data_IF_867411399766
#
_entry.id   IF_867411399766
#
_cell.length_a   1.000
_cell.length_b   1.000
_cell.length_c   1.000
_cell.angle_alpha   90.00
_cell.angle_beta   90.00
_cell.angle_gamma   90.00
#
_symmetry.space_group_name_H-M   'P 1'
#
loop_
_entity.id
_entity.type
_entity.pdbx_description
1 polymer ?
#
# COMPACT_ATOMS: atom_id res chain seq x y z
N UNK A 1 3.66 23.17 -1.28
CA UNK A 1 3.77 21.24 -1.55
C UNK A 1 3.13 20.97 -0.84
N UNK A 2 3.22 20.74 0.65
CA UNK A 2 3.38 19.92 1.89
C UNK A 2 1.65 19.72 2.28
N UNK A 3 1.18 21.03 1.89
CA UNK A 3 -0.01 21.31 2.53
C UNK A 3 -1.36 20.96 1.04
N UNK A 4 -0.99 20.88 0.29
CA UNK A 4 -2.05 20.31 -1.51
C UNK A 4 -2.30 18.75 -1.03
N UNK A 5 -3.42 18.65 -1.81
CA UNK A 5 -3.84 17.66 -2.28
C UNK A 5 -2.53 16.79 -2.79
N UNK A 6 -2.21 17.18 -3.99
CA UNK A 6 -1.33 16.74 -4.22
C UNK A 6 -0.03 15.76 -3.02
N UNK A 7 0.04 16.49 -2.28
CA UNK A 7 0.83 16.18 -1.21
C UNK A 7 0.43 14.96 0.09
N UNK A 8 -0.64 15.04 0.08
CA UNK A 8 -1.55 14.05 0.67
C UNK A 8 -1.75 12.87 -0.12
N UNK A 9 -1.90 12.77 -1.32
CA UNK A 9 -1.71 12.01 -2.21
C UNK A 9 -0.47 10.80 -2.23
N UNK A 10 0.69 11.50 -2.14
CA UNK A 10 1.81 11.21 -2.13
C UNK A 10 2.04 10.55 -0.88
N UNK A 11 1.64 10.78 0.24
CA UNK A 11 1.83 10.32 1.73
C UNK A 11 1.24 9.12 1.82
N UNK A 12 -0.14 9.00 1.38
CA UNK A 12 -1.19 7.87 1.05
C UNK A 12 -0.14 6.63 0.56
N UNK A 13 0.53 7.00 -0.83
CA UNK A 13 1.72 5.96 -1.12
C UNK A 13 2.82 5.51 -0.08
N UNK A 14 3.40 6.56 0.35
CA UNK A 14 4.11 6.61 1.73
C UNK A 14 3.67 5.45 2.75
N UNK A 15 2.48 5.98 3.55
CA UNK A 15 1.83 4.99 4.81
C UNK A 15 1.60 3.65 3.33
N UNK A 16 1.50 3.42 2.45
CA UNK A 16 0.95 2.43 2.30
C UNK A 16 2.40 1.44 2.27
N UNK A 17 3.75 1.69 1.84
CA UNK A 17 5.25 1.49 1.51
C UNK A 17 5.65 0.78 2.75
N UNK A 18 5.31 1.99 3.89
CA UNK A 18 5.57 1.62 5.27
C UNK A 18 4.75 0.77 6.09
N UNK A 19 3.64 0.33 5.78
CA UNK A 19 2.81 -0.62 6.16
C UNK A 19 2.93 -1.99 6.06
N UNK A 20 3.71 -2.05 4.32
CA UNK A 20 3.74 -3.17 3.44
C UNK A 20 5.57 -3.65 4.36
N UNK A 21 6.14 -2.92 4.13
CA UNK A 21 7.62 -2.83 4.88
C UNK A 21 8.01 -3.49 6.67
N UNK A 22 6.55 -3.30 7.26
CA UNK A 22 6.21 -3.17 8.33
C UNK A 22 5.62 -4.68 8.21
N UNK A 23 5.02 -5.02 7.61
CA UNK A 23 4.21 -6.24 7.45
C UNK A 23 5.21 -7.62 7.03
N UNK A 24 5.86 -7.10 6.28
CA UNK A 24 7.16 -7.58 5.71
C UNK A 24 8.13 -8.14 6.65
N UNK A 25 8.37 -7.04 6.90
CA UNK A 25 9.62 -7.75 8.55
C UNK A 25 8.98 -8.42 9.62
N UNK A 26 8.01 -8.08 9.94
CA UNK A 26 7.18 -8.70 11.67
C UNK A 26 6.75 -10.17 10.66
N UNK A 27 6.75 -10.73 9.29
CA UNK A 27 5.96 -11.90 8.79
C UNK A 27 7.78 -12.75 8.35
N UNK A 28 8.53 -12.05 8.11
CA UNK A 28 9.92 -12.61 7.53
C UNK A 28 10.46 -13.17 8.75
N UNK A 29 10.62 -11.94 10.23
CA UNK A 29 11.20 -12.50 11.45
C UNK A 29 10.44 -13.86 11.33
N UNK A 30 9.44 -13.82 11.66
CA UNK A 30 8.51 -15.19 12.69
C UNK A 30 8.69 -16.20 11.46
N UNK A 31 8.74 -16.63 9.87
CA UNK A 31 8.73 -17.39 9.62
C UNK A 31 10.39 -17.68 9.34
N UNK A 32 11.35 -17.06 9.32
CA UNK A 32 12.51 -17.29 9.64
C UNK A 32 13.10 -17.89 11.06
N UNK A 33 12.39 -17.78 11.74
CA UNK A 33 12.66 -18.03 12.94
C UNK A 33 12.13 -19.62 13.53
N UNK A 34 10.93 -19.51 12.52
CA UNK A 34 9.68 -21.84 12.57
C UNK A 34 10.80 -21.91 11.22
N UNK A 35 11.80 -21.74 10.84
CA UNK A 35 12.23 -21.86 9.41
C UNK A 35 12.00 -22.55 8.44
N UNK A 36 10.10 -21.67 8.29
CA UNK A 36 9.31 -22.07 6.73
C UNK A 36 9.39 -21.11 5.84
N UNK A 37 10.88 -20.61 5.48
CA UNK A 37 10.69 -19.33 4.63
C UNK A 37 10.65 -20.58 3.46
N UNK A 38 9.44 -19.61 2.63
CA UNK A 38 9.27 -19.53 1.20
C UNK A 38 10.01 -18.64 0.55
N UNK A 39 10.10 -18.95 -0.93
CA UNK A 39 10.48 -17.39 -2.06
C UNK A 39 9.06 -17.60 -2.37
N UNK A 40 7.68 -17.78 -2.16
CA UNK A 40 6.57 -17.48 -2.77
C UNK A 40 6.09 -16.23 -1.84
N UNK A 41 6.43 -16.51 -0.80
CA UNK A 41 6.48 -14.73 0.10
C UNK A 41 6.75 -13.30 -0.27
N UNK A 42 8.05 -13.75 -0.98
CA UNK A 42 8.74 -12.47 -1.03
C UNK A 42 8.02 -11.99 -2.53
N UNK A 43 7.61 -13.19 -3.53
CA UNK A 43 6.97 -12.71 -4.48
C UNK A 43 4.85 -12.32 -4.09
N UNK A 44 5.07 -12.62 -3.45
CA UNK A 44 4.01 -12.07 -2.58
C UNK A 44 3.42 -10.47 -2.41
N UNK A 45 4.92 -10.04 -1.97
CA UNK A 45 4.64 -8.67 -1.98
C UNK A 45 5.11 -8.03 -3.20
N UNK A 46 6.11 -8.77 -3.93
CA UNK A 46 5.92 -7.80 -5.29
C UNK A 46 4.95 -7.66 -5.96
N UNK A 47 4.23 -8.83 -6.11
CA UNK A 47 2.94 -8.83 -6.70
C UNK A 47 1.84 -7.89 -6.02
N UNK A 48 1.52 -7.79 -4.21
CA UNK A 48 0.66 -6.91 -3.80
C UNK A 48 1.63 -5.04 -4.13
N UNK A 49 2.63 -5.10 -4.54
CA UNK A 49 2.99 -3.88 -5.03
C UNK A 49 2.64 -3.75 -6.71
N UNK A 50 2.95 -4.64 -7.18
CA UNK A 50 1.96 -4.50 -8.61
C UNK A 50 0.83 -4.05 -8.62
N UNK A 51 0.13 -4.75 -8.14
CA UNK A 51 -1.82 -5.01 -7.96
C UNK A 51 -2.19 -3.72 -6.92
N UNK A 52 -1.09 -3.73 -6.11
CA UNK A 52 -1.81 -2.23 -5.11
C UNK A 52 -1.02 -0.74 -5.48
N UNK A 53 0.33 -0.41 -5.09
CA UNK A 53 0.65 0.24 -5.56
C UNK A 53 0.59 1.28 -6.97
N UNK A 54 1.08 0.22 -7.72
CA UNK A 54 1.48 0.51 -9.54
C UNK A 54 -0.16 1.30 -9.94
N UNK A 55 -1.27 0.68 -9.85
CA UNK A 55 -2.62 1.15 -9.54
C UNK A 55 -2.97 2.67 -9.63
N UNK A 56 -1.89 2.99 -7.96
CA UNK A 56 -2.61 3.79 -7.19
C UNK A 56 -1.83 4.99 -7.96
N UNK A 57 -0.61 4.78 -8.09
CA UNK A 57 0.66 5.25 -8.63
C UNK A 57 0.13 5.88 -10.59
N UNK A 58 -0.63 5.40 -11.27
CA UNK A 58 -1.36 5.82 -12.28
C UNK A 58 -2.41 6.88 -12.17
N UNK A 59 -3.01 6.26 -11.08
CA UNK A 59 -4.05 7.26 -10.72
C UNK A 59 -3.97 8.31 -10.42
N UNK A 60 -2.67 8.54 -9.53
CA UNK A 60 -2.17 9.89 -9.24
C UNK A 60 -1.57 10.74 -10.45
N UNK A 61 -1.03 10.00 -11.48
CA UNK A 61 -0.50 10.44 -12.37
C UNK A 61 -1.86 10.66 -13.50
N UNK A 62 -2.65 10.12 -13.18
CA UNK A 62 -3.87 10.48 -14.34
C UNK A 62 -4.69 11.90 -13.42
N UNK A 63 -4.71 12.43 -12.38
CA UNK A 63 -5.81 13.35 -12.09
C UNK A 63 -5.71 14.16 -12.65
N UNK A 64 -4.39 15.01 -13.17
CA UNK A 64 -4.58 16.05 -14.10
C UNK A 64 -5.41 16.14 -15.19
N UNK A 65 -5.40 14.97 -15.70
CA UNK A 65 -6.84 15.08 -16.85
C UNK A 65 -8.32 14.74 -16.46
N UNK A 66 -8.31 15.10 -15.12
CA UNK A 66 -9.92 14.99 -14.32
C UNK A 66 -10.48 16.26 -14.61
N UNK A 67 -11.74 16.63 -15.39
CA UNK A 67 -12.09 18.03 -15.51
C UNK A 67 -13.50 18.17 -14.76
N UNK A 68 -13.28 17.18 -13.51
CA UNK A 68 -13.85 17.56 -12.38
C UNK A 68 -13.61 17.85 -11.57
N UNK A 69 -12.00 17.53 -11.57
CA UNK A 69 -11.20 18.04 -10.35
C UNK A 69 -10.96 17.05 -9.29
N UNK A 70 -11.95 16.39 -8.65
CA UNK A 70 -11.96 15.91 -7.58
C UNK A 70 -12.03 14.50 -7.75
N UNK A 71 -12.84 13.61 -9.00
CA UNK A 71 -13.58 12.38 -8.17
C UNK A 71 -12.25 11.05 -9.00
N UNK A 72 -10.84 11.41 -9.60
CA UNK A 72 -9.67 10.59 -9.43
C UNK A 72 -9.04 11.04 -7.97
N UNK A 73 -9.43 11.90 -7.52
CA UNK A 73 -9.12 11.80 -5.81
C UNK A 73 -9.66 11.26 -4.98
N UNK A 74 -10.66 11.42 -4.94
CA UNK A 74 -11.50 10.55 -3.81
C UNK A 74 -11.44 8.75 -3.79
N UNK A 75 -11.62 8.47 -5.35
CA UNK A 75 -11.00 7.18 -5.77
C UNK A 75 -9.92 6.99 -5.55
N UNK A 76 -9.02 7.06 -5.35
CA UNK A 76 -7.64 7.26 -5.07
C UNK A 76 -7.41 7.21 -3.63
N UNK A 77 -8.13 8.17 -2.76
CA UNK A 77 -8.33 8.18 -1.19
C UNK A 77 -9.10 6.94 -0.48
N UNK A 78 -10.32 6.09 -1.57
CA UNK A 78 -11.07 5.25 -1.34
C UNK A 78 -10.03 3.76 -1.67
N UNK A 79 -9.25 3.95 -2.62
CA UNK A 79 -8.89 2.65 -2.72
C UNK A 79 -7.28 2.64 -1.95
N UNK A 80 -6.49 3.67 -1.55
CA UNK A 80 -5.53 3.88 -0.49
C UNK A 80 -5.66 3.52 0.60
N UNK A 81 -6.80 4.02 1.41
CA UNK A 81 -7.62 3.26 2.40
C UNK A 81 -7.67 2.12 2.08
N UNK A 82 -8.66 1.53 1.37
CA UNK A 82 -8.50 0.18 1.64
C UNK A 82 -7.48 -0.81 2.08
N UNK A 83 -6.11 -0.30 1.25
CA UNK A 83 -4.97 -0.60 1.00
C UNK A 83 -4.00 -0.80 2.41
N UNK A 84 -4.41 0.05 3.10
CA UNK A 84 -4.09 0.90 4.45
C UNK A 84 -4.67 0.14 5.16
N UNK A 85 -5.98 -0.32 5.91
CA UNK A 85 -6.33 -1.05 6.10
C UNK A 85 -6.28 -2.91 6.16
N UNK A 86 -6.34 -3.47 4.97
CA UNK A 86 -5.90 -4.75 4.63
C UNK A 86 -4.73 -5.06 5.61
N UNK A 87 -3.77 -3.95 5.20
CA UNK A 87 -2.23 -4.26 5.90
C UNK A 87 -2.28 -4.24 7.27
N UNK A 88 -3.06 -3.11 7.94
CA UNK A 88 -3.08 -3.18 9.31
C UNK A 88 -4.20 -4.25 9.72
N UNK A 89 -5.01 -5.49 9.16
CA UNK A 89 -5.93 -6.14 9.51
C UNK A 89 -4.57 -7.06 9.48
N UNK A 90 -4.18 -7.45 8.49
CA UNK A 90 -3.08 -8.55 8.12
C UNK A 90 -1.86 -8.81 9.44
N UNK A 91 -1.51 -7.50 10.02
CA UNK A 91 -0.35 -7.29 10.57
C UNK A 91 -0.94 -7.44 11.76
N UNK A 92 -1.92 -7.21 12.35
CA UNK A 92 -3.12 -7.84 13.43
C UNK A 92 -3.47 -9.49 13.53
N UNK A 93 -3.43 -9.78 11.91
CA UNK A 93 -3.67 -11.31 12.35
C UNK A 93 -2.28 -12.05 12.90
N UNK A 94 -1.37 -11.46 12.31
CA UNK A 94 -0.04 -12.37 13.02
C UNK A 94 0.03 -12.37 14.28
N UNK A 95 -0.82 -11.65 15.31
CA UNK A 95 -0.35 -11.52 16.97
C UNK A 95 -1.75 -11.81 17.52
N UNK A 96 -2.49 -12.06 16.84
CA UNK A 96 -4.04 -12.97 16.88
C UNK A 96 -3.80 -14.65 16.88
#
# INVERSE_FOLDING_TARGET
MILTVAGWMIYTLWAIFGLMIIHFLISFFKMFWEGAFDVTFVLGYLKDVLYYVLPLNVLVNLVSIDPTGWILVIFYFICGLAVILKYLLDIKRIFQ
#
